data_IF_776453953358
#
_entry.id   IF_776453953358
#
_cell.length_a   1.000
_cell.length_b   1.000
_cell.length_c   1.000
_cell.angle_alpha   90.00
_cell.angle_beta   90.00
_cell.angle_gamma   90.00
#
_symmetry.space_group_name_H-M   'P 1'
#
loop_
_entity.id
_entity.type
_entity.pdbx_description
1 polymer ?
#
# COMPACT_ATOMS: atom_id res chain seq x y z
N UNK A 1 10.59 57.96 -7.68
CA UNK A 1 9.49 58.47 -7.33
C UNK A 1 9.41 57.22 -6.06
N UNK A 2 9.74 57.57 -4.90
CA UNK A 2 9.31 56.70 -3.34
C UNK A 2 8.16 56.34 -3.58
N UNK A 3 7.83 54.88 -3.52
CA UNK A 3 6.50 54.07 -2.47
C UNK A 3 7.17 53.44 -1.41
N UNK A 4 7.03 54.06 -0.60
CA UNK A 4 7.16 53.19 0.93
C UNK A 4 6.48 52.42 0.66
N UNK A 5 5.71 50.52 1.31
CA UNK A 5 4.99 50.01 1.59
C UNK A 5 5.29 49.86 2.68
N UNK A 6 4.19 49.87 3.96
CA UNK A 6 4.22 49.78 5.51
C UNK A 6 4.43 48.38 6.00
N UNK A 7 5.33 48.21 6.71
CA UNK A 7 5.64 47.51 7.88
C UNK A 7 4.73 46.87 8.55
N UNK A 8 3.90 45.89 8.55
CA UNK A 8 2.38 46.03 9.50
C UNK A 8 3.03 44.54 10.12
N UNK A 9 3.30 44.83 11.48
CA UNK A 9 3.73 43.99 12.60
C UNK A 9 2.78 43.10 12.77
N UNK A 10 1.99 41.73 13.06
CA UNK A 10 1.11 41.38 13.63
C UNK A 10 1.05 41.35 15.13
N UNK A 11 0.47 42.05 15.84
CA UNK A 11 0.57 41.82 17.56
C UNK A 11 -0.64 39.97 17.79
N UNK A 12 0.29 40.04 19.23
CA UNK A 12 0.01 38.02 19.31
C UNK A 12 -1.33 38.28 20.09
N UNK A 13 -2.30 37.64 19.96
CA UNK A 13 -3.46 37.62 20.56
C UNK A 13 -3.53 36.76 22.11
N UNK A 14 -2.79 37.14 23.02
CA UNK A 14 -3.09 36.64 24.38
C UNK A 14 -4.54 36.08 24.73
N UNK A 15 -4.66 34.53 24.45
CA UNK A 15 -6.15 33.44 24.50
C UNK A 15 -5.51 32.39 25.41
N UNK A 16 -5.47 33.38 26.96
CA UNK A 16 -5.00 32.61 27.86
C UNK A 16 -6.96 31.91 28.24
N UNK A 17 -6.66 30.71 27.85
CA UNK A 17 -7.81 29.81 28.57
C UNK A 17 -7.53 29.22 29.59
N UNK A 18 -7.55 29.37 30.86
CA UNK A 18 -7.84 29.33 32.09
C UNK A 18 -8.78 27.99 32.21
N UNK A 19 -8.57 26.10 32.04
CA UNK A 19 -9.56 25.53 31.98
C UNK A 19 -8.75 24.54 33.56
N UNK A 20 -10.06 24.83 34.25
CA UNK A 20 -9.60 24.26 35.57
C UNK A 20 -9.30 23.04 35.65
N UNK A 21 -8.50 22.47 36.23
CA UNK A 21 -8.05 21.26 36.20
C UNK A 21 -8.44 21.00 37.27
N UNK A 22 -9.82 20.02 37.34
CA UNK A 22 -10.61 19.09 38.32
C UNK A 22 -9.64 17.55 38.24
N UNK A 23 -9.19 17.89 39.62
CA UNK A 23 -8.43 16.74 40.06
C UNK A 23 -9.51 15.50 40.40
N UNK A 24 -8.41 14.27 39.80
CA UNK A 24 -9.25 13.64 39.58
C UNK A 24 -8.94 12.67 40.62
N UNK A 25 -9.42 12.66 41.61
CA UNK A 25 -9.61 12.15 42.95
C UNK A 25 -9.50 10.31 42.97
N UNK A 26 -7.89 9.95 43.26
CA UNK A 26 -8.10 8.56 42.99
C UNK A 26 -8.88 7.78 43.93
N UNK A 27 -9.87 6.89 43.45
CA UNK A 27 -10.63 5.36 43.67
C UNK A 27 -10.18 5.24 45.04
N UNK A 28 -10.60 5.62 46.03
CA UNK A 28 -10.68 5.06 47.63
C UNK A 28 -10.32 3.68 47.33
N UNK A 29 -10.67 3.09 46.54
CA UNK A 29 -9.81 1.25 46.17
C UNK A 29 -8.42 1.16 45.81
N UNK A 30 -8.36 1.90 45.13
CA UNK A 30 -6.97 1.74 44.59
C UNK A 30 -6.17 2.20 45.44
N UNK A 31 -5.96 3.22 46.56
CA UNK A 31 -5.16 3.77 47.50
C UNK A 31 -5.07 2.30 49.05
N UNK A 32 -6.21 1.82 48.81
CA UNK A 32 -6.26 0.43 49.61
C UNK A 32 -6.02 -0.44 49.60
N UNK A 33 -5.13 -0.81 47.79
CA UNK A 33 -4.61 -2.00 47.31
C UNK A 33 -3.27 -1.48 47.66
N UNK A 34 -2.87 0.10 46.75
CA UNK A 34 -1.66 0.18 47.43
C UNK A 34 -0.92 0.01 48.91
N UNK A 35 -1.49 0.33 49.25
CA UNK A 35 -1.31 0.32 51.20
C UNK A 35 -1.38 -1.00 51.79
N UNK A 36 -2.05 -2.32 51.48
CA UNK A 36 -2.06 -3.38 51.49
C UNK A 36 -0.75 -4.13 51.09
N UNK A 37 -0.15 -3.46 49.88
CA UNK A 37 1.01 -4.12 49.28
C UNK A 37 2.36 -3.85 49.77
N UNK A 38 2.18 -2.84 50.30
CA UNK A 38 3.52 -1.67 50.93
C UNK A 38 4.14 -2.76 52.69
N UNK A 39 2.85 -3.21 53.02
CA UNK A 39 3.16 -3.61 54.80
C UNK A 39 3.35 -4.98 54.92
N UNK A 40 4.33 -6.06 53.57
CA UNK A 40 4.13 -7.46 53.77
C UNK A 40 5.98 -7.70 53.63
N UNK A 41 6.66 -6.94 53.93
CA UNK A 41 8.44 -7.02 53.31
C UNK A 41 8.79 -6.87 54.87
N UNK A 42 8.84 -7.72 55.73
CA UNK A 42 9.29 -7.85 57.05
C UNK A 42 9.18 -9.22 57.48
N UNK A 43 10.17 -10.32 57.32
CA UNK A 43 10.86 -11.15 58.23
C UNK A 43 11.14 -12.45 57.77
N UNK A 44 12.50 -12.63 57.07
CA UNK A 44 12.74 -14.34 56.52
C UNK A 44 13.37 -14.95 57.50
N UNK A 45 12.55 -15.62 58.26
CA UNK A 45 13.45 -16.61 59.03
C UNK A 45 13.32 -18.18 58.16
N UNK A 46 14.09 -18.55 57.91
CA UNK A 46 13.94 -20.14 57.30
C UNK A 46 13.65 -21.12 57.97
N UNK A 47 12.61 -21.55 57.62
CA UNK A 47 12.13 -22.77 58.57
C UNK A 47 11.76 -23.60 57.15
N UNK A 48 12.32 -24.69 56.59
CA UNK A 48 12.04 -25.39 55.98
C UNK A 48 10.21 -25.66 55.61
N UNK A 49 9.55 -24.81 54.95
CA UNK A 49 7.78 -25.06 54.65
C UNK A 49 7.79 -26.52 53.64
N UNK A 50 6.93 -27.32 54.98
CA UNK A 50 6.32 -28.50 54.38
C UNK A 50 5.76 -27.91 52.97
N UNK A 51 5.85 -28.72 51.59
CA UNK A 51 5.15 -28.37 50.43
C UNK A 51 3.50 -28.06 50.84
N UNK A 52 3.32 -27.06 50.42
CA UNK A 52 1.95 -26.68 49.92
C UNK A 52 0.98 -28.12 49.57
N UNK A 53 -0.14 -28.50 50.05
CA UNK A 53 -1.09 -28.85 50.07
C UNK A 53 -1.67 -28.74 48.24
N UNK A 54 -2.03 -30.18 47.61
CA UNK A 54 -1.85 -29.24 45.95
C UNK A 54 -3.02 -28.35 45.49
N UNK A 55 -4.13 -28.82 46.52
CA UNK A 55 -5.19 -27.95 46.95
C UNK A 55 -4.66 -26.57 46.82
N UNK A 56 -4.26 -26.28 47.88
CA UNK A 56 -3.43 -24.80 48.32
C UNK A 56 -2.51 -24.48 47.16
N UNK A 57 -2.14 -25.35 46.63
CA UNK A 57 -0.86 -24.58 45.28
C UNK A 57 -1.99 -23.78 44.04
N UNK A 58 -3.23 -24.60 43.72
CA UNK A 58 -3.80 -24.13 42.77
C UNK A 58 -5.04 -22.86 43.34
N UNK A 59 -5.55 -22.54 44.83
CA UNK A 59 -5.69 -21.66 44.85
C UNK A 59 -4.84 -20.58 44.86
N UNK A 60 -3.70 -20.53 45.24
CA UNK A 60 -2.77 -19.10 44.95
C UNK A 60 -2.19 -18.78 43.27
N UNK A 61 -2.88 -20.44 42.61
CA UNK A 61 -1.82 -19.77 41.09
C UNK A 61 -3.69 -19.04 40.89
N UNK A 62 -4.91 -19.33 40.79
CA UNK A 62 -5.84 -18.80 40.53
C UNK A 62 -6.00 -17.36 41.30
N UNK A 63 -5.54 -17.22 42.58
CA UNK A 63 -5.35 -15.56 43.09
C UNK A 63 -4.62 -14.91 42.25
N UNK A 64 -2.90 -15.54 41.74
CA UNK A 64 -2.19 -14.80 40.87
C UNK A 64 -2.66 -14.45 39.35
N UNK A 65 -3.58 -15.73 39.17
CA UNK A 65 -4.13 -15.59 37.54
C UNK A 65 -5.72 -14.61 37.47
N UNK A 66 -6.25 -14.09 38.82
CA UNK A 66 -6.99 -12.83 39.09
C UNK A 66 -6.27 -12.04 39.18
N UNK A 67 -5.50 -11.74 39.97
CA UNK A 67 -4.61 -10.29 39.68
C UNK A 67 -3.74 -9.86 38.89
N UNK A 68 -3.35 -11.04 37.78
CA UNK A 68 -2.86 -10.35 36.23
C UNK A 68 -4.19 -9.89 35.87
N UNK A 69 -5.76 -10.67 35.63
CA UNK A 69 -6.47 -10.62 34.67
C UNK A 69 -7.20 -9.04 35.13
N UNK A 70 -7.11 -8.68 36.36
CA UNK A 70 -7.26 -7.50 37.16
C UNK A 70 -6.75 -6.32 36.75
N UNK A 71 -5.47 -6.37 36.47
CA UNK A 71 -4.18 -5.62 35.98
C UNK A 71 -4.13 -5.25 34.33
N UNK A 72 -4.77 -6.59 33.33
CA UNK A 72 -5.14 -6.34 32.36
C UNK A 72 -6.28 -5.54 31.59
N UNK A 73 -7.19 -5.71 32.88
CA UNK A 73 -8.62 -4.82 32.65
C UNK A 73 -8.58 -3.55 32.99
N UNK A 74 -7.57 -3.35 34.41
CA UNK A 74 -7.52 -1.56 34.38
C UNK A 74 -6.50 -1.02 33.21
N UNK A 75 -5.62 -1.70 32.70
CA UNK A 75 -5.09 -1.42 31.28
C UNK A 75 -5.86 -0.95 30.59
N UNK A 76 -7.43 -2.26 30.06
CA UNK A 76 -8.22 -1.83 29.19
C UNK A 76 -8.91 -0.21 29.48
N UNK A 77 -9.34 -0.23 30.76
CA UNK A 77 -10.14 0.85 31.02
C UNK A 77 -9.31 2.51 30.92
N UNK A 78 -8.19 2.32 31.35
CA UNK A 78 -7.38 3.38 31.05
C UNK A 78 -7.07 3.66 29.54
N UNK A 79 -6.68 2.88 28.68
CA UNK A 79 -6.55 3.11 26.82
C UNK A 79 -8.23 3.02 26.76
N UNK A 80 -9.29 2.98 26.59
CA UNK A 80 -10.89 3.12 26.93
C UNK A 80 -10.71 4.46 27.04
N UNK A 81 -10.62 5.12 28.63
CA UNK A 81 -10.66 6.72 28.62
C UNK A 81 -9.41 7.33 27.83
N UNK A 82 -8.25 6.80 27.61
CA UNK A 82 -7.91 8.22 26.27
C UNK A 82 -8.30 7.79 25.46
N UNK A 83 -8.91 6.97 24.90
CA UNK A 83 -9.86 7.23 23.40
C UNK A 83 -11.13 7.44 23.26
N UNK A 84 -11.77 7.31 24.29
CA UNK A 84 -12.47 8.22 24.48
C UNK A 84 -12.34 10.25 24.30
N UNK A 85 -11.19 10.22 25.11
CA UNK A 85 -10.95 11.81 24.79
C UNK A 85 -10.76 12.00 23.93
N UNK A 86 -9.75 11.76 23.11
CA UNK A 86 -9.59 11.60 21.62
C UNK A 86 -10.31 11.64 20.65
N UNK A 87 -11.61 11.04 20.88
CA UNK A 87 -12.60 11.10 20.29
C UNK A 87 -13.77 12.19 20.30
N UNK A 88 -14.00 13.10 21.54
CA UNK A 88 -14.19 14.42 21.78
C UNK A 88 -14.17 15.43 21.42
N UNK A 89 -11.96 15.48 21.02
CA UNK A 89 -11.15 16.20 20.46
C UNK A 89 -11.95 16.16 18.90
N UNK A 90 -11.79 14.83 18.49
CA UNK A 90 -12.11 14.97 16.80
C UNK A 90 -13.41 15.37 16.97
N UNK A 91 -14.72 15.10 17.43
CA UNK A 91 -15.67 15.37 17.48
C UNK A 91 -15.89 17.20 17.77
N UNK A 92 -15.27 17.83 18.42
CA UNK A 92 -14.89 19.43 18.78
C UNK A 92 -14.68 20.13 17.57
N UNK A 93 -13.35 19.17 16.80
CA UNK A 93 -12.52 19.63 15.81
C UNK A 93 -12.88 19.59 14.68
N UNK A 94 -14.38 18.73 14.23
CA UNK A 94 -14.47 18.66 12.88
C UNK A 94 -15.76 19.83 12.15
N UNK A 95 -16.45 20.32 13.15
CA UNK A 95 -17.48 21.48 13.29
C UNK A 95 -16.33 22.47 13.05
N UNK A 96 -15.22 22.64 13.22
CA UNK A 96 -14.91 24.36 13.36
C UNK A 96 -13.96 23.92 11.67
N UNK A 97 -13.90 22.57 11.15
CA UNK A 97 -13.15 22.80 10.00
C UNK A 97 -14.02 22.86 9.04
N UNK A 98 -15.14 22.16 9.22
CA UNK A 98 -16.26 22.48 8.09
C UNK A 98 -17.13 24.08 8.21
N UNK A 99 -16.72 24.49 8.88
CA UNK A 99 -17.21 25.96 9.03
C UNK A 99 -16.21 26.95 8.69
N UNK A 100 -15.00 26.71 8.30
CA UNK A 100 -13.75 27.44 7.79
C UNK A 100 -13.97 27.23 6.39
N UNK A 101 -14.72 27.64 5.18
CA UNK A 101 -14.62 27.28 3.90
C UNK A 101 -12.95 27.52 3.60
N UNK A 102 -12.54 26.25 3.06
CA UNK A 102 -10.55 26.32 2.85
C UNK A 102 -10.38 27.41 1.62
N UNK A 103 -9.21 27.69 1.25
CA UNK A 103 -9.13 28.88 0.94
C UNK A 103 -8.88 28.29 -0.83
N UNK A 104 -9.28 27.22 -0.84
CA UNK A 104 -9.39 25.83 -1.93
C UNK A 104 -10.52 26.86 -2.85
N UNK A 105 -11.45 27.59 -2.67
CA UNK A 105 -12.85 28.30 -2.91
C UNK A 105 -12.26 29.75 -3.74
N UNK A 106 -10.94 30.20 -3.68
CA UNK A 106 -10.41 31.32 -3.96
C UNK A 106 -9.38 30.87 -5.17
N UNK A 107 -9.20 30.10 -5.39
CA UNK A 107 -8.37 29.58 -6.28
C UNK A 107 -9.18 29.59 -7.84
N UNK A 108 -10.26 28.89 -7.63
CA UNK A 108 -11.12 29.19 -8.73
C UNK A 108 -11.58 30.75 -9.47
N UNK A 109 -11.82 31.25 -8.09
CA UNK A 109 -12.31 32.97 -8.39
C UNK A 109 -10.75 33.43 -8.63
N UNK A 110 -9.81 33.33 -8.78
CA UNK A 110 -8.04 33.84 -9.32
C UNK A 110 -8.47 33.53 -11.09
N UNK A 111 -8.87 32.02 -11.39
CA UNK A 111 -8.50 31.58 -12.85
C UNK A 111 -9.61 32.28 -13.39
N UNK A 112 -11.11 32.61 -13.27
CA UNK A 112 -12.03 33.30 -13.90
C UNK A 112 -11.70 34.50 -14.22
N UNK A 113 -10.78 35.22 -13.60
CA UNK A 113 -10.04 36.70 -14.26
C UNK A 113 -9.20 37.14 -15.02
N UNK A 114 -8.65 36.10 -15.34
CA UNK A 114 -7.21 36.42 -16.30
C UNK A 114 -8.16 35.52 -17.95
N UNK A 115 -9.02 34.88 -18.36
CA UNK A 115 -9.42 35.24 -19.18
C UNK A 115 -10.63 35.89 -20.16
N UNK A 116 -9.95 37.21 -19.64
CA UNK A 116 -11.32 38.23 -20.19
C UNK A 116 -9.95 39.25 -21.00
N UNK A 117 -9.22 39.00 -21.75
CA UNK A 117 -9.00 39.97 -22.46
C UNK A 117 -9.75 40.70 -24.12
N UNK A 118 -10.77 41.74 -24.43
CA UNK A 118 -11.40 41.63 -25.58
C UNK A 118 -10.37 42.50 -26.96
N UNK A 119 -10.56 40.95 -27.89
CA UNK A 119 -9.68 41.66 -29.27
C UNK A 119 -11.04 42.45 -30.10
N UNK A 120 -10.26 43.70 -30.37
CA UNK A 120 -11.23 44.68 -30.69
C UNK A 120 -10.69 44.73 -32.56
N UNK A 121 -11.54 44.60 -33.29
CA UNK A 121 -11.88 44.92 -34.87
C UNK A 121 -11.51 44.34 -35.92
N UNK A 122 -12.25 43.45 -36.51
CA UNK A 122 -12.51 44.10 -38.15
C UNK A 122 -13.80 42.86 -38.30
N UNK A 123 -14.80 43.47 -38.69
CA UNK A 123 -15.62 42.46 -39.46
C UNK A 123 -17.41 42.64 -39.54
N UNK A 124 -17.16 43.68 -40.92
CA UNK A 124 -18.89 44.40 -41.56
C UNK A 124 -19.51 43.29 -41.47
N UNK A 125 -20.97 43.62 -40.73
CA UNK A 125 -22.38 42.79 -41.47
C UNK A 125 -23.23 42.74 -40.43
N UNK A 126 -23.89 43.96 -40.06
CA UNK A 126 -25.41 44.13 -40.67
C UNK A 126 -26.65 42.89 -40.62
N UNK A 127 -27.60 43.28 -39.61
CA UNK A 127 -28.79 42.51 -39.78
C UNK A 127 -29.49 42.11 -38.46
N UNK A 128 -30.35 43.28 -37.92
CA UNK A 128 -31.52 43.61 -37.29
C UNK A 128 -32.24 42.34 -36.10
N UNK A 129 -32.38 42.84 -35.37
CA UNK A 129 -33.25 42.37 -33.84
C UNK A 129 -33.24 42.01 -32.67
N UNK A 130 -34.29 42.38 -32.39
CA UNK A 130 -34.02 41.74 -30.75
C UNK A 130 -35.51 41.24 -29.91
N UNK A 131 -34.87 39.96 -29.08
CA UNK A 131 -35.65 39.47 -28.16
C UNK A 131 -35.39 39.00 -27.17
N UNK A 132 -35.51 40.06 -26.23
CA UNK A 132 -36.31 39.29 -24.59
C UNK A 132 -36.41 37.41 -24.91
N UNK A 133 -35.51 37.51 -23.15
CA UNK A 133 -36.20 36.26 -22.73
C UNK A 133 -35.23 35.98 -21.47
N UNK A 134 -35.52 36.44 -19.82
CA UNK A 134 -35.15 35.58 -18.44
C UNK A 134 -36.37 34.87 -18.36
N UNK A 135 -36.37 33.55 -17.76
CA UNK A 135 -36.40 33.56 -16.39
C UNK A 135 -35.40 31.86 -15.97
N UNK A 136 -34.76 32.47 -14.41
CA UNK A 136 -34.98 32.54 -12.96
C UNK A 136 -35.82 30.86 -12.71
N UNK A 137 -34.74 30.49 -12.03
CA UNK A 137 -35.03 29.50 -10.84
C UNK A 137 -34.50 29.03 -9.81
N UNK A 138 -35.33 29.70 -8.20
CA UNK A 138 -35.10 29.54 -7.13
C UNK A 138 -35.17 28.11 -6.82
N UNK A 139 -34.39 27.36 -6.53
CA UNK A 139 -35.02 26.12 -5.59
C UNK A 139 -34.43 25.92 -3.80
N UNK A 140 -35.08 25.87 -3.48
CA UNK A 140 -34.58 25.87 -1.71
C UNK A 140 -34.66 24.16 -1.27
N UNK A 141 -33.45 24.09 -0.08
CA UNK A 141 -33.31 22.66 0.30
C UNK A 141 -34.53 22.21 1.11
N UNK A 142 -34.66 21.39 0.51
CA UNK A 142 -35.54 20.29 1.25
C UNK A 142 -35.01 19.39 2.68
N UNK A 143 -35.45 20.12 3.86
CA UNK A 143 -35.31 19.11 4.91
C UNK A 143 -36.48 17.45 4.83
N UNK A 144 -35.72 16.74 5.80
CA UNK A 144 -36.57 15.94 6.13
C UNK A 144 -36.20 15.07 7.65
N UNK A 145 -37.08 15.07 8.24
CA UNK A 145 -36.61 14.41 9.44
C UNK A 145 -36.09 12.89 9.97
N UNK A 146 -35.86 12.53 10.98
CA UNK A 146 -35.86 12.39 11.93
C UNK A 146 -36.34 10.67 12.41
N UNK A 147 -35.44 10.16 12.96
CA UNK A 147 -35.80 8.67 12.69
C UNK A 147 -35.13 8.16 14.17
N UNK A 148 -36.01 8.14 15.23
CA UNK A 148 -35.00 7.48 16.46
C UNK A 148 -34.66 5.72 16.40
N UNK A 149 -33.52 5.39 17.28
CA UNK A 149 -33.33 3.98 16.88
C UNK A 149 -33.84 2.41 17.58
N UNK A 150 -34.01 1.75 16.87
CA UNK A 150 -34.20 0.38 17.34
C UNK A 150 -33.22 -0.10 18.26
N UNK A 151 -33.98 -0.62 19.36
CA UNK A 151 -33.16 -1.28 19.95
C UNK A 151 -33.03 -3.11 19.69
N UNK A 152 -32.05 -3.48 19.66
CA UNK A 152 -32.36 -4.97 19.69
C UNK A 152 -31.15 -6.04 19.63
N UNK A 153 -31.25 -7.44 20.51
CA UNK A 153 -30.50 -7.80 21.76
C UNK A 153 -29.27 -8.48 21.56
N UNK A 154 -28.98 -8.65 22.74
CA UNK A 154 -27.47 -9.55 23.25
C UNK A 154 -27.79 -11.33 22.65
N UNK A 155 -26.74 -11.59 22.38
CA UNK A 155 -26.56 -13.23 22.37
C UNK A 155 -25.88 -14.10 23.68
N UNK A 156 -26.23 -15.37 23.69
CA UNK A 156 -26.34 -15.47 25.32
C UNK A 156 -24.62 -16.30 25.55
N UNK A 157 -24.83 -16.72 26.89
CA UNK A 157 -23.66 -16.97 27.52
C UNK A 157 -23.46 -18.42 27.21
N UNK A 158 -21.96 -18.86 27.36
CA UNK A 158 -20.72 -19.64 27.23
C UNK A 158 -21.47 -20.79 27.96
N UNK A 159 -21.56 -22.50 26.88
CA UNK A 159 -21.53 -23.49 27.26
C UNK A 159 -20.04 -23.85 27.48
N UNK A 160 -20.00 -24.49 28.70
CA UNK A 160 -18.26 -25.02 28.81
C UNK A 160 -18.68 -26.93 29.38
N UNK A 161 -18.41 -27.47 28.50
CA UNK A 161 -18.56 -28.90 28.78
C UNK A 161 -17.05 -29.51 29.19
N UNK A 162 -16.62 -30.59 30.09
CA UNK A 162 -15.52 -31.09 30.48
C UNK A 162 -15.51 -32.06 29.97
N UNK A 163 -14.32 -32.51 29.24
CA UNK A 163 -13.71 -34.20 28.43
C UNK A 163 -12.45 -34.35 29.21
N UNK A 164 -12.51 -35.48 29.93
CA UNK A 164 -11.86 -36.33 31.14
C UNK A 164 -10.80 -36.71 30.51
N UNK A 165 -9.72 -37.02 31.34
CA UNK A 165 -9.06 -37.92 31.84
C UNK A 165 -7.77 -38.90 30.51
N UNK A 166 -6.72 -38.89 30.63
CA UNK A 166 -6.00 -40.36 29.88
C UNK A 166 -4.54 -40.41 29.52
N UNK A 167 -3.61 -40.78 30.61
CA UNK A 167 -2.18 -41.53 30.12
C UNK A 167 -1.12 -40.26 29.59
N UNK A 168 -0.35 -40.78 31.02
CA UNK A 168 0.81 -40.84 30.54
C UNK A 168 1.74 -40.67 29.61
N UNK A 169 2.83 -40.51 29.61
CA UNK A 169 4.17 -41.35 29.14
C UNK A 169 5.33 -40.28 29.81
N UNK A 170 6.89 -40.63 29.30
CA UNK A 170 7.62 -40.43 30.20
C UNK A 170 8.97 -39.38 29.02
N UNK A 171 9.81 -38.46 29.43
CA UNK A 171 10.87 -38.42 29.00
C UNK A 171 12.02 -39.39 28.66
N UNK A 172 13.10 -39.33 28.03
CA UNK A 172 13.82 -38.27 27.64
C UNK A 172 14.50 -37.56 25.73
N UNK A 173 14.96 -36.62 26.18
CA UNK A 173 15.88 -35.73 24.89
C UNK A 173 16.78 -36.51 24.62
N UNK A 174 16.68 -36.28 23.09
CA UNK A 174 18.44 -36.57 22.83
C UNK A 174 19.13 -35.79 22.39
N UNK A 175 20.63 -35.86 22.25
CA UNK A 175 21.60 -34.59 21.84
C UNK A 175 21.41 -34.57 20.85
N UNK A 176 21.93 -33.71 19.80
CA UNK A 176 22.29 -33.71 18.61
C UNK A 176 24.27 -34.10 18.38
N UNK A 177 24.50 -35.31 17.88
CA UNK A 177 25.83 -35.31 17.64
C UNK A 177 26.26 -34.59 15.78
N UNK A 178 27.51 -34.27 16.53
CA UNK A 178 28.26 -33.34 15.24
C UNK A 178 28.95 -34.21 13.85
N UNK A 179 28.33 -34.70 13.02
CA UNK A 179 28.93 -35.11 11.76
C UNK A 179 29.38 -33.79 10.73
N UNK A 180 30.54 -34.61 10.11
CA UNK A 180 31.32 -34.16 9.24
C UNK A 180 30.93 -34.67 7.58
N UNK A 181 31.57 -34.17 6.79
CA UNK A 181 31.53 -35.24 5.48
C UNK A 181 30.81 -35.03 4.19
N UNK A 182 30.90 -34.11 3.72
CA UNK A 182 31.15 -34.14 2.03
C UNK A 182 30.90 -35.35 1.65
N UNK A 183 29.93 -34.94 -0.13
CA UNK A 183 29.95 -35.84 -1.18
C UNK A 183 29.26 -34.89 -2.34
N UNK A 184 30.02 -34.78 -3.28
CA UNK A 184 29.36 -34.32 -4.32
C UNK A 184 28.44 -35.69 -5.07
N UNK A 185 27.40 -35.05 -5.88
CA UNK A 185 26.82 -36.04 -7.15
C UNK A 185 26.13 -34.83 -8.06
N UNK A 186 26.78 -35.44 -8.66
CA UNK A 186 25.98 -35.13 -10.61
C UNK A 186 24.44 -35.05 -10.57
N UNK A 187 24.34 -34.08 -11.61
CA UNK A 187 23.48 -33.38 -12.36
C UNK A 187 22.45 -34.62 -12.86
N UNK A 188 21.29 -34.48 -12.97
CA UNK A 188 20.05 -34.68 -13.70
C UNK A 188 18.97 -34.29 -14.22
N UNK A 189 19.52 -33.98 -15.32
CA UNK A 189 18.06 -33.22 -16.38
C UNK A 189 16.95 -34.45 -16.53
N UNK A 190 15.88 -33.85 -16.04
CA UNK A 190 14.67 -34.56 -16.31
C UNK A 190 14.31 -33.47 -17.69
N UNK A 191 13.81 -34.37 -18.84
CA UNK A 191 13.36 -34.25 -20.16
C UNK A 191 12.27 -34.47 -19.23
N UNK A 192 11.05 -33.61 -19.79
CA UNK A 192 8.94 -33.55 -19.55
C UNK A 192 8.77 -33.79 -20.83
N UNK A 193 8.87 -35.52 -21.73
CA UNK A 193 7.61 -35.21 -22.68
C UNK A 193 6.21 -35.12 -22.63
N UNK A 194 5.54 -34.48 -23.52
CA UNK A 194 4.42 -34.23 -23.44
C UNK A 194 3.57 -34.86 -24.41
N UNK A 195 2.93 -35.85 -23.87
CA UNK A 195 1.72 -36.63 -24.88
C UNK A 195 0.25 -35.77 -25.06
N UNK A 196 -0.46 -35.46 -26.30
CA UNK A 196 -1.63 -35.34 -26.49
C UNK A 196 -2.23 -36.31 -26.36
N UNK A 197 -3.06 -36.18 -25.61
CA UNK A 197 -4.66 -36.83 -25.48
C UNK A 197 -5.91 -36.10 -26.03
N UNK A 198 -6.39 -36.40 -27.51
CA UNK A 198 -7.79 -35.84 -27.95
C UNK A 198 -8.35 -37.01 -27.78
N UNK A 199 -9.98 -36.91 -27.54
CA UNK A 199 -10.93 -37.54 -28.03
C UNK A 199 -12.00 -37.00 -27.63
N UNK A 200 -13.06 -37.06 -27.79
CA UNK A 200 -14.46 -36.14 -28.00
C UNK A 200 -15.68 -37.35 -27.76
N UNK A 201 -16.71 -36.55 -27.95
CA UNK A 201 -18.13 -37.02 -27.96
C UNK A 201 -18.91 -37.07 -26.57
N UNK A 202 -19.69 -37.20 -26.40
CA UNK A 202 -21.14 -36.44 -26.75
C UNK A 202 -22.51 -35.51 -26.12
N UNK A 203 -22.91 -34.89 -26.81
CA UNK A 203 -24.43 -34.94 -26.54
C UNK A 203 -25.06 -34.55 -25.00
N UNK A 204 -25.77 -34.24 -24.51
CA UNK A 204 -26.65 -34.47 -24.38
C UNK A 204 -28.07 -32.66 -24.63
N UNK A 205 -28.98 -32.52 -25.56
CA UNK A 205 -29.84 -31.87 -25.47
C UNK A 205 -30.62 -32.08 -24.47
N UNK A 206 -31.29 -30.37 -23.98
CA UNK A 206 -32.56 -29.97 -23.41
C UNK A 206 -32.74 -29.22 -23.32
N UNK A 207 -34.08 -28.49 -23.88
CA UNK A 207 -34.18 -27.24 -24.16
C UNK A 207 -35.32 -27.00 -22.71
N UNK A 208 -35.02 -26.12 -22.30
CA UNK A 208 -35.75 -25.32 -21.26
C UNK A 208 -35.56 -23.35 -21.72
N UNK A 209 -37.43 -23.74 -22.09
CA UNK A 209 -37.94 -22.17 -22.48
C UNK A 209 -38.57 -21.64 -21.62
N UNK A 210 -38.40 -20.11 -21.56
CA UNK A 210 -39.13 -19.51 -20.33
C UNK A 210 -38.09 -18.24 -19.16
N UNK A 211 -38.56 -16.84 -19.52
CA UNK A 211 -38.79 -15.86 -19.25
C UNK A 211 -37.05 -15.20 -19.21
N UNK A 212 -36.44 -14.38 -20.37
CA UNK A 212 -35.57 -13.49 -20.29
C UNK A 212 -36.17 -12.25 -19.70
N UNK A 213 -35.90 -12.25 -18.49
CA UNK A 213 -35.34 -10.64 -18.40
C UNK A 213 -34.24 -10.45 -18.74
N UNK A 214 -34.04 -9.45 -19.70
CA UNK A 214 -32.81 -8.96 -19.96
C UNK A 214 -32.41 -8.04 -19.39
N UNK A 215 -31.15 -8.55 -18.52
CA UNK A 215 -30.16 -7.89 -17.85
C UNK A 215 -29.45 -7.92 -18.14
N UNK A 216 -28.80 -6.53 -18.82
CA UNK A 216 -27.38 -6.83 -19.68
C UNK A 216 -26.50 -7.21 -19.21
N UNK A 217 -26.29 -8.27 -18.57
CA UNK A 217 -25.00 -8.76 -17.63
C UNK A 217 -23.91 -8.38 -18.59
N UNK A 218 -23.54 -7.06 -18.41
CA UNK A 218 -22.09 -6.93 -19.46
C UNK A 218 -21.04 -8.10 -18.78
N UNK A 219 -20.46 -8.96 -19.83
CA UNK A 219 -19.34 -10.10 -19.56
C UNK A 219 -18.39 -9.26 -19.35
N UNK A 220 -17.93 -9.21 -18.88
CA UNK A 220 -16.61 -8.58 -18.35
C UNK A 220 -15.69 -9.46 -18.53
N UNK A 221 -14.51 -8.65 -19.51
CA UNK A 221 -13.76 -9.47 -20.43
C UNK A 221 -12.51 -10.21 -19.05
N UNK A 222 -12.72 -11.60 -19.14
CA UNK A 222 -11.65 -12.34 -18.50
C UNK A 222 -10.44 -11.55 -18.02
N UNK A 223 -9.58 -10.74 -18.62
CA UNK A 223 -8.72 -9.95 -18.02
C UNK A 223 -8.98 -8.74 -16.47
N UNK A 224 -10.39 -8.11 -16.86
CA UNK A 224 -10.84 -7.02 -16.23
C UNK A 224 -10.78 -8.19 -14.61
N UNK A 225 -11.57 -8.89 -14.95
CA UNK A 225 -12.03 -10.27 -13.56
C UNK A 225 -10.78 -10.42 -12.24
N UNK A 226 -9.21 -10.57 -13.29
CA UNK A 226 -8.48 -10.78 -12.70
C UNK A 226 -7.33 -9.76 -12.04
N UNK A 227 -7.88 -8.42 -12.74
CA UNK A 227 -7.49 -6.92 -12.21
C UNK A 227 -7.98 -6.68 -10.99
N UNK A 228 -9.49 -7.16 -11.07
CA UNK A 228 -9.84 -6.26 -9.74
C UNK A 228 -9.61 -7.04 -8.65
N UNK A 229 -9.68 -8.39 -8.85
CA UNK A 229 -8.86 -9.45 -7.81
C UNK A 229 -8.16 -9.11 -6.95
N UNK A 230 -6.87 -8.93 -8.13
CA UNK A 230 -5.99 -8.63 -7.72
C UNK A 230 -6.00 -7.08 -6.96
N UNK A 231 -6.67 -6.54 -7.52
CA UNK A 231 -6.78 -5.12 -6.79
C UNK A 231 -7.34 -5.55 -5.06
N UNK A 232 -8.77 -6.16 -5.15
CA UNK A 232 -8.99 -6.45 -4.11
C UNK A 232 -8.14 -7.19 -3.02
N UNK A 233 -7.22 -8.28 -3.45
CA UNK A 233 -5.93 -8.88 -2.88
C UNK A 233 -5.02 -7.89 -2.06
N UNK A 234 -4.81 -6.55 -2.77
CA UNK A 234 -3.87 -6.00 -2.13
C UNK A 234 -4.08 -4.26 -1.71
N UNK A 235 -6.18 -4.35 -1.53
CA UNK A 235 -6.52 -3.35 -0.41
C UNK A 235 -6.69 -4.15 0.47
N UNK A 236 -7.06 -5.31 0.79
CA UNK A 236 -6.99 -5.98 1.66
C UNK A 236 -5.63 -6.65 2.48
N UNK A 237 -5.10 -6.63 1.82
CA UNK A 237 -3.18 -7.16 2.30
C UNK A 237 -3.21 -5.46 3.20
N UNK A 238 -3.44 -4.22 2.18
CA UNK A 238 -3.39 -2.71 3.16
C UNK A 238 -4.14 -2.61 4.36
N UNK A 239 -5.38 -3.18 4.25
CA UNK A 239 -6.23 -2.65 5.38
C UNK A 239 -5.75 -3.91 6.88
N UNK A 240 -5.60 -5.12 6.77
CA UNK A 240 -4.79 -6.00 7.18
C UNK A 240 -3.71 -5.29 8.16
N UNK A 241 -2.95 -5.03 7.29
CA UNK A 241 -1.15 -4.38 7.40
C UNK A 241 -1.72 -3.03 8.26
N UNK A 242 -2.78 -2.50 7.92
CA UNK A 242 -2.74 -1.00 8.62
C UNK A 242 -3.20 -1.49 10.18
N UNK A 243 -4.55 -2.17 10.60
CA UNK A 243 -4.60 -2.84 11.44
C UNK A 243 -3.49 -3.41 12.62
N UNK A 244 -2.56 -4.04 11.97
CA UNK A 244 -1.57 -4.69 12.46
C UNK A 244 -0.63 -3.35 13.24
N UNK A 245 -0.76 -3.06 12.43
CA UNK A 245 0.31 -2.16 12.27
C UNK A 245 -0.08 -0.75 13.97
N UNK A 246 -1.22 -0.75 13.93
CA UNK A 246 -1.75 -0.09 15.06
C UNK A 246 -2.08 -0.72 16.48
N UNK A 247 -2.35 -1.75 16.19
CA UNK A 247 -1.65 -3.13 17.42
C UNK A 247 -0.21 -2.93 17.79
N UNK A 248 0.22 -3.30 17.09
CA UNK A 248 1.90 -3.34 17.33
C UNK A 248 2.50 -2.20 17.81
N UNK A 249 2.22 -0.78 17.43
CA UNK A 249 2.17 0.46 18.08
C UNK A 249 1.63 0.95 19.66
N UNK A 250 0.40 0.59 19.94
CA UNK A 250 -0.16 0.33 21.02
C UNK A 250 0.70 -0.79 21.86
N UNK A 251 0.74 -1.99 21.06
CA UNK A 251 1.21 -2.71 22.09
C UNK A 251 2.54 -3.94 20.98
N UNK A 252 3.60 -3.20 21.60
CA UNK A 252 5.17 -3.93 20.67
C UNK A 252 4.72 -5.66 21.03
N UNK A 253 5.00 -6.44 20.44
CA UNK A 253 4.42 -7.88 20.72
C UNK A 253 4.37 -8.49 19.22
N UNK A 254 5.79 -9.56 19.49
CA UNK A 254 6.05 -10.48 18.76
C UNK A 254 5.43 -10.69 17.74
N UNK A 255 4.26 -11.74 18.03
CA UNK A 255 2.88 -12.28 17.44
C UNK A 255 2.33 -11.10 16.59
N UNK A 256 2.59 -9.83 16.53
CA UNK A 256 1.90 -8.91 15.14
C UNK A 256 3.04 -8.80 14.21
N UNK A 257 3.89 -9.28 14.30
CA UNK A 257 4.91 -9.03 13.38
C UNK A 257 4.40 -10.59 12.58
N UNK A 258 4.91 -11.76 13.37
CA UNK A 258 3.96 -12.96 12.65
C UNK A 258 3.40 -13.06 11.76
N UNK A 259 2.42 -12.25 12.29
CA UNK A 259 1.27 -12.37 11.65
C UNK A 259 1.26 -10.95 10.39
N UNK A 260 1.94 -10.55 10.20
CA UNK A 260 2.00 -9.37 9.30
C UNK A 260 2.78 -10.31 8.43
N UNK A 261 4.18 -10.93 8.64
CA UNK A 261 4.94 -12.24 7.84
C UNK A 261 3.46 -12.95 7.14
N UNK A 262 3.18 -13.72 7.91
CA UNK A 262 1.54 -14.67 7.42
C UNK A 262 0.78 -14.08 6.89
N UNK A 263 0.39 -12.81 7.24
CA UNK A 263 -0.71 -11.77 5.75
C UNK A 263 0.18 -11.26 4.55
N UNK A 264 1.73 -11.01 4.63
CA UNK A 264 2.11 -10.64 3.66
C UNK A 264 2.79 -11.59 2.46
N UNK A 265 2.53 -12.87 3.11
CA UNK A 265 2.94 -14.45 2.06
C UNK A 265 1.54 -14.53 2.05
N UNK A 266 0.40 -14.60 2.20
CA UNK A 266 -0.94 -14.64 1.53
C UNK A 266 -1.18 -13.62 0.18
N UNK A 267 -0.24 -12.19 0.69
CA UNK A 267 -0.32 -11.27 -0.58
C UNK A 267 0.55 -12.14 -2.05
N UNK A 268 1.59 -12.81 -1.35
CA UNK A 268 2.73 -13.32 -2.47
C UNK A 268 2.10 -13.97 -2.84
N UNK A 269 1.11 -15.38 -1.93
CA UNK A 269 0.73 -16.24 -3.18
C UNK A 269 -0.28 -16.09 -4.37
N UNK A 270 -1.19 -14.50 -4.05
CA UNK A 270 -2.24 -14.33 -4.90
C UNK A 270 -1.34 -13.77 -6.23
N UNK A 271 -0.13 -12.85 -5.43
CA UNK A 271 0.62 -12.35 -6.63
C UNK A 271 1.09 -13.60 -7.66
N UNK A 272 1.38 -14.98 -7.16
CA UNK A 272 2.19 -15.87 -7.75
C UNK A 272 1.04 -16.62 -8.93
N UNK A 273 -0.23 -16.66 -7.86
CA UNK A 273 -1.17 -17.22 -8.50
C UNK A 273 -1.69 -16.31 -9.86
N UNK A 274 -1.91 -14.92 -9.66
CA UNK A 274 -2.11 -13.62 -10.64
C UNK A 274 -1.36 -13.10 -11.21
N UNK A 275 -0.55 -13.04 -10.66
CA UNK A 275 1.07 -11.96 -11.33
C UNK A 275 1.62 -12.94 -12.24
N UNK A 276 1.96 -14.19 -12.44
CA UNK A 276 2.80 -14.51 -13.13
C UNK A 276 1.72 -15.23 -14.32
N UNK A 277 0.80 -15.53 -14.56
CA UNK A 277 -0.31 -16.01 -15.85
C UNK A 277 -0.49 -14.23 -16.38
N UNK A 278 -0.22 -12.77 -15.19
CA UNK A 278 -0.59 -11.64 -15.86
C UNK A 278 0.47 -10.30 -15.28
N UNK A 279 1.36 -11.00 -16.42
CA UNK A 279 2.76 -9.72 -15.80
C UNK A 279 1.98 -8.62 -16.05
N UNK A 280 1.07 -8.07 -16.74
CA UNK A 280 0.90 -6.87 -17.11
C UNK A 280 0.34 -6.12 -15.87
N UNK A 281 -0.75 -7.24 -15.30
CA UNK A 281 -1.47 -6.43 -14.04
C UNK A 281 -0.28 -5.72 -13.03
N UNK A 282 0.80 -6.84 -12.57
CA UNK A 282 1.56 -5.74 -12.21
C UNK A 282 2.43 -4.66 -12.09
N UNK A 283 2.83 -5.05 -13.76
CA UNK A 283 3.46 -3.68 -14.01
C UNK A 283 2.61 -2.68 -14.56
N UNK A 284 1.48 -2.35 -14.59
CA UNK A 284 0.62 -1.30 -14.53
C UNK A 284 0.31 -0.74 -13.36
N UNK A 285 0.35 -1.13 -11.72
CA UNK A 285 0.14 -0.84 -10.88
C UNK A 285 0.60 0.21 -10.68
N UNK A 286 2.24 0.34 -10.59
CA UNK A 286 2.64 1.29 -10.19
C UNK A 286 2.54 2.87 -10.75
N UNK A 287 1.49 2.81 -12.22
CA UNK A 287 1.01 4.44 -12.37
C UNK A 287 -0.75 4.61 -11.77
N UNK A 288 -0.90 3.32 -11.20
CA UNK A 288 -2.74 3.50 -11.16
C UNK A 288 -3.24 3.75 -9.22
N UNK A 289 -4.08 5.06 -9.61
CA UNK A 289 -4.72 5.43 -8.10
C UNK A 289 -5.75 4.10 -8.13
N UNK A 290 -5.65 3.97 -6.71
CA UNK A 290 -6.35 2.44 -6.56
C UNK A 290 -7.83 2.99 -6.13
N UNK A 291 -7.88 3.91 -5.75
CA UNK A 291 -9.38 4.44 -4.91
C UNK A 291 -10.37 5.12 -6.15
N UNK A 292 -9.50 5.36 -7.61
CA UNK A 292 -10.19 6.48 -8.53
C UNK A 292 -10.20 5.24 -10.15
N UNK A 293 -9.17 4.08 -9.89
CA UNK A 293 -8.83 3.05 -10.96
C UNK A 293 -8.23 3.92 -12.00
N UNK A 294 -7.82 5.28 -11.98
CA UNK A 294 -7.28 6.04 -12.72
C UNK A 294 -5.96 6.20 -13.07
N UNK A 295 -5.23 5.75 -14.08
CA UNK A 295 -3.51 6.26 -14.43
C UNK A 295 -3.21 7.39 -13.97
N UNK A 296 -2.40 7.60 -12.60
CA UNK A 296 -2.28 8.93 -12.09
C UNK A 296 -0.72 8.49 -11.41
N UNK A 297 0.04 9.57 -11.72
CA UNK A 297 1.43 9.47 -11.26
C UNK A 297 1.15 10.24 -9.78
N UNK A 298 2.05 9.52 -8.57
CA UNK A 298 2.32 10.25 -7.58
C UNK A 298 2.57 11.51 -7.64
N UNK A 299 2.31 12.67 -6.74
CA UNK A 299 3.69 13.69 -6.19
C UNK A 299 4.88 13.67 -6.08
N UNK A 300 5.70 14.05 -6.38
CA UNK A 300 7.10 14.11 -6.17
C UNK A 300 7.51 14.12 -4.85
N UNK A 301 6.26 14.86 -3.67
CA UNK A 301 6.56 14.83 -2.67
C UNK A 301 5.83 13.67 -1.69
N UNK A 302 5.48 12.86 -2.27
CA UNK A 302 4.33 11.85 -1.55
C UNK A 302 5.41 10.89 -0.82
N UNK A 303 6.60 10.48 -2.28
CA UNK A 303 7.42 9.17 -1.21
C UNK A 303 8.15 9.40 0.04
N UNK A 304 8.24 11.04 -0.49
CA UNK A 304 9.63 11.88 1.20
C UNK A 304 8.51 11.45 1.77
N UNK A 305 7.29 11.59 1.96
CA UNK A 305 6.43 11.46 3.49
C UNK A 305 6.13 10.50 4.01
N UNK A 306 6.16 9.29 2.75
CA UNK A 306 6.26 7.94 3.35
C UNK A 306 7.46 7.76 3.91
N UNK A 307 9.04 8.17 3.51
CA UNK A 307 10.30 7.87 3.92
C UNK A 307 10.30 8.08 4.75
N UNK A 308 9.78 9.51 5.79
CA UNK A 308 10.12 9.90 6.63
C UNK A 308 9.60 9.44 7.70
N UNK A 309 8.68 8.70 7.42
CA UNK A 309 7.54 7.67 8.15
C UNK A 309 8.59 6.54 8.41
N UNK A 310 9.27 5.78 7.51
CA UNK A 310 9.99 4.60 8.25
C UNK A 310 10.61 4.65 8.89
N UNK A 311 11.74 5.59 9.99
CA UNK A 311 12.41 5.71 10.52
C UNK A 311 13.56 4.93 9.68
N UNK A 312 13.92 5.03 9.06
CA UNK A 312 15.37 4.21 8.21
C UNK A 312 16.50 4.40 9.29
N UNK A 313 17.18 3.54 9.29
CA UNK A 313 19.04 3.30 10.08
C UNK A 313 19.83 3.67 9.33
N UNK A 314 20.62 4.35 9.60
CA UNK A 314 22.04 4.37 8.35
C UNK A 314 22.79 3.40 7.86
N UNK A 315 22.49 2.52 8.33
CA UNK A 315 22.90 1.25 7.86
C UNK A 315 21.88 0.86 6.49
N UNK A 316 20.51 0.89 6.96
CA UNK A 316 19.58 0.70 5.64
C UNK A 316 19.69 1.67 4.81
N UNK A 317 19.47 2.77 5.03
CA UNK A 317 20.18 4.16 3.86
C UNK A 317 21.29 3.47 3.29
N UNK A 318 22.40 3.26 3.95
CA UNK A 318 23.51 2.69 3.05
C UNK A 318 23.38 1.70 2.01
N UNK A 319 22.42 0.42 2.40
CA UNK A 319 22.31 -0.69 1.81
C UNK A 319 21.19 0.09 0.68
N UNK A 320 20.32 0.84 0.93
CA UNK A 320 19.33 1.50 -0.13
C UNK A 320 19.92 2.40 -1.14
N UNK A 321 21.21 3.09 -0.87
CA UNK A 321 22.27 3.81 -2.17
C UNK A 321 22.98 2.92 -2.89
N UNK A 322 23.72 1.58 -1.88
CA UNK A 322 24.04 0.76 -2.92
C UNK A 322 23.71 0.03 -3.53
N UNK A 323 22.36 -0.59 -3.29
CA UNK A 323 21.79 -0.93 -4.45
C UNK A 323 21.28 -0.24 -5.60
N UNK A 324 20.67 0.90 -5.15
CA UNK A 324 20.38 2.13 -6.22
C UNK A 324 21.56 2.21 -7.26
N UNK A 325 22.55 2.58 -6.88
CA UNK A 325 24.30 2.69 -7.49
C UNK A 325 24.11 1.28 -8.12
N UNK A 326 23.64 -0.31 -7.99
CA UNK A 326 23.56 -1.43 -8.31
C UNK A 326 22.93 -1.33 -9.84
N UNK A 327 21.87 -0.89 -9.34
CA UNK A 327 20.26 -0.65 -10.54
C UNK A 327 20.79 0.14 -11.97
N UNK A 328 21.42 1.23 -11.14
CA UNK A 328 21.59 2.25 -11.88
C UNK A 328 22.99 2.03 -13.13
N UNK A 329 23.93 1.00 -12.58
CA UNK A 329 24.56 1.04 -13.35
C UNK A 329 24.19 -0.13 -14.42
N UNK A 330 23.57 -1.38 -14.27
CA UNK A 330 22.61 -1.74 -14.57
C UNK A 330 21.48 -1.54 -15.99
N UNK A 331 20.96 -0.14 -15.41
CA UNK A 331 19.97 0.28 -15.95
C UNK A 331 20.77 1.13 -17.76
N UNK A 332 21.68 1.77 -17.31
CA UNK A 332 22.58 2.06 -18.40
C UNK A 332 23.02 1.03 -19.23
N UNK A 333 24.11 0.19 -18.67
CA UNK A 333 23.97 -0.57 -19.77
C UNK A 333 22.68 -0.75 -20.50
N UNK A 334 21.45 -1.24 -20.07
CA UNK A 334 20.56 -1.85 -20.79
C UNK A 334 19.61 -0.56 -21.48
N UNK A 335 20.19 0.59 -21.18
CA UNK A 335 19.54 1.78 -21.74
C UNK A 335 20.57 2.09 -23.07
N UNK A 336 22.20 2.15 -22.92
CA UNK A 336 22.92 1.85 -24.05
C UNK A 336 22.71 1.27 -25.16
N UNK A 337 22.62 -0.57 -24.74
CA UNK A 337 22.27 -1.16 -25.59
C UNK A 337 20.98 -0.89 -26.60
N UNK A 338 19.99 -0.42 -25.90
CA UNK A 338 18.72 -0.36 -26.50
C UNK A 338 18.66 1.51 -27.46
N UNK A 339 19.71 2.16 -26.78
CA UNK A 339 19.79 3.36 -28.54
C UNK A 339 20.94 2.39 -29.24
N UNK A 340 21.51 1.46 -29.07
CA UNK A 340 22.29 1.27 -30.27
C UNK A 340 21.32 0.22 -30.85
N UNK A 341 20.27 -0.72 -30.86
CA UNK A 341 19.40 -1.17 -31.31
C UNK A 341 17.98 -0.64 -31.99
N UNK A 342 18.13 0.51 -31.27
CA UNK A 342 16.97 1.73 -31.90
C UNK A 342 17.40 2.58 -33.11
N UNK A 343 18.64 2.78 -33.09
CA UNK A 343 19.45 3.28 -34.06
C UNK A 343 20.08 2.24 -35.47
N UNK A 344 20.05 1.33 -35.08
CA UNK A 344 19.89 -0.17 -35.81
C UNK A 344 19.33 -0.54 -36.42
N UNK A 345 17.73 -0.42 -35.92
CA UNK A 345 16.89 -0.32 -36.46
C UNK A 345 16.28 0.48 -37.52
N UNK A 346 16.32 1.67 -36.91
CA UNK A 346 16.02 2.96 -37.84
C UNK A 346 16.84 2.93 -39.34
N UNK A 347 17.82 2.49 -39.05
CA UNK A 347 18.79 2.54 -40.10
C UNK A 347 18.28 1.46 -41.31
N UNK A 348 17.91 0.56 -40.57
CA UNK A 348 17.26 -0.81 -41.70
C UNK A 348 16.19 -0.64 -42.01
N UNK A 349 15.32 -0.22 -41.15
CA UNK A 349 13.83 0.50 -41.99
C UNK A 349 14.50 1.28 -42.70
N UNK A 350 15.16 2.76 -42.81
CA UNK A 350 15.24 3.48 -43.68
C UNK A 350 16.06 2.93 -45.29
N UNK A 351 16.91 1.85 -44.93
CA UNK A 351 17.63 1.09 -45.82
C UNK A 351 16.41 0.10 -46.43
N UNK A 352 15.63 -0.31 -46.25
CA UNK A 352 14.20 -0.92 -46.68
C UNK A 352 13.31 -0.17 -47.39
N UNK A 353 12.67 1.40 -46.95
CA UNK A 353 12.30 2.08 -47.52
C UNK A 353 12.67 2.94 -48.55
N UNK A 354 14.53 2.59 -48.79
CA UNK A 354 14.99 3.33 -49.94
C UNK A 354 15.34 2.61 -50.95
N UNK A 355 15.17 1.25 -50.34
CA UNK A 355 14.66 0.13 -51.72
C UNK A 355 13.85 0.18 -52.49
N UNK A 356 12.80 0.26 -51.96
CA UNK A 356 11.14 0.25 -52.00
C UNK A 356 10.74 0.91 -53.08
N UNK A 357 11.42 2.35 -52.91
CA UNK A 357 11.14 3.46 -53.30
C UNK A 357 12.07 3.33 -54.99
N UNK A 358 12.66 2.26 -55.08
CA UNK A 358 13.84 2.57 -56.61
C UNK A 358 13.15 1.23 -57.50
N UNK A 359 11.56 0.58 -57.13
CA UNK A 359 10.66 0.12 -58.25
C UNK A 359 11.30 -0.67 -59.61
N UNK A 360 12.24 0.59 -60.37
CA UNK A 360 12.64 0.87 -61.55
C UNK A 360 13.96 -0.32 -62.10
N UNK A 361 14.84 -0.61 -60.99
CA UNK A 361 16.05 -1.01 -61.33
C UNK A 361 16.20 -3.14 -60.64
N UNK A 362 16.62 -3.54 -61.54
CA UNK A 362 16.74 -5.11 -60.69
C UNK A 362 17.75 -5.11 -59.90
N UNK A 363 17.70 -3.93 -58.45
CA UNK A 363 18.92 -4.15 -57.58
C UNK A 363 18.48 -5.36 -56.40
N UNK A 364 19.25 -6.28 -57.02
CA UNK A 364 19.23 -7.63 -55.54
C UNK A 364 17.92 -7.29 -54.52
N UNK A 365 17.34 -8.49 -55.38
CA UNK A 365 16.50 -8.98 -53.92
C UNK A 365 17.18 -9.56 -52.52
N UNK A 366 18.48 -9.95 -53.07
CA UNK A 366 19.59 -10.22 -51.95
C UNK A 366 19.46 -9.05 -50.81
N UNK A 367 19.64 -7.84 -51.28
CA UNK A 367 20.09 -6.82 -50.58
C UNK A 367 19.04 -6.44 -49.53
N UNK A 368 17.48 -6.48 -50.05
CA UNK A 368 16.40 -6.23 -49.61
C UNK A 368 16.36 -7.48 -48.91
N UNK A 369 16.78 -9.10 -48.95
CA UNK A 369 16.89 -10.04 -47.71
C UNK A 369 17.46 -10.02 -46.72
N UNK A 370 18.97 -9.10 -47.04
CA UNK A 370 19.54 -9.15 -45.76
C UNK A 370 19.04 -8.09 -44.94
N UNK A 371 18.72 -6.85 -45.70
CA UNK A 371 18.28 -5.61 -44.58
C UNK A 371 17.00 -6.29 -43.59
N UNK A 372 15.83 -6.70 -44.34
CA UNK A 372 14.95 -7.43 -43.76
C UNK A 372 15.76 -7.98 -42.86
N UNK A 373 16.77 -9.02 -42.71
CA UNK A 373 16.95 -10.24 -41.67
C UNK A 373 17.90 -9.40 -40.39
N UNK A 374 18.51 -8.38 -40.87
CA UNK A 374 19.16 -7.66 -39.98
C UNK A 374 17.82 -6.32 -39.39
N UNK A 375 17.07 -6.29 -39.72
CA UNK A 375 15.92 -5.32 -39.16
C UNK A 375 15.04 -6.60 -37.95
N UNK A 376 14.99 -7.63 -38.73
CA UNK A 376 14.35 -8.81 -37.78
C UNK A 376 15.20 -9.26 -36.30
N UNK A 377 16.55 -9.05 -36.40
CA UNK A 377 17.69 -9.64 -35.54
C UNK A 377 17.37 -8.60 -34.75
N UNK A 378 17.75 -7.32 -35.21
CA UNK A 378 17.26 -5.72 -34.49
C UNK A 378 16.31 -5.67 -33.63
N UNK A 379 15.37 -6.55 -33.77
CA UNK A 379 13.99 -6.59 -32.79
C UNK A 379 13.80 -7.57 -31.90
N UNK A 380 14.66 -8.70 -32.68
CA UNK A 380 14.94 -9.89 -31.47
C UNK A 380 15.85 -9.42 -30.45
N UNK A 381 16.59 -8.88 -30.77
CA UNK A 381 17.95 -8.26 -29.42
C UNK A 381 17.40 -7.33 -28.93
N UNK A 382 15.96 -6.30 -29.34
CA UNK A 382 14.92 -5.38 -28.55
C UNK A 382 14.61 -6.19 -27.78
N UNK A 383 13.61 -6.92 -27.77
CA UNK A 383 12.84 -7.95 -27.30
C UNK A 383 13.53 -8.18 -25.86
N UNK A 384 14.62 -8.68 -25.83
CA UNK A 384 15.89 -9.44 -25.23
C UNK A 384 16.64 -8.66 -24.13
N UNK A 385 16.42 -6.69 -24.71
CA UNK A 385 16.66 -5.97 -23.99
C UNK A 385 15.30 -5.56 -22.89
N UNK A 386 14.57 -5.12 -23.49
CA UNK A 386 13.12 -5.68 -22.58
C UNK A 386 13.23 -6.36 -21.79
N UNK A 387 13.58 -7.58 -21.68
CA UNK A 387 13.49 -8.31 -21.15
C UNK A 387 14.37 -8.38 -19.66
N UNK A 388 16.08 -7.62 -20.17
CA UNK A 388 16.75 -7.43 -19.48
C UNK A 388 16.82 -5.79 -18.42
N UNK A 389 15.79 -4.99 -18.91
CA UNK A 389 15.26 -4.07 -18.02
C UNK A 389 14.22 -4.45 -17.20
N UNK A 390 13.15 -5.36 -17.24
CA UNK A 390 12.56 -6.45 -16.75
C UNK A 390 12.94 -7.03 -15.06
N UNK A 391 14.61 -7.49 -15.53
CA UNK A 391 15.11 -7.88 -14.53
C UNK A 391 16.20 -7.39 -13.62
N UNK A 392 16.60 -6.01 -14.41
CA UNK A 392 17.05 -5.02 -13.54
C UNK A 392 16.08 -4.22 -12.62
N UNK A 393 14.75 -4.11 -13.00
CA UNK A 393 13.54 -3.40 -12.50
C UNK A 393 13.41 -4.61 -11.34
N UNK A 394 13.22 -5.54 -11.90
CA UNK A 394 13.54 -6.35 -10.40
C UNK A 394 14.08 -6.54 -9.40
N UNK A 395 15.53 -5.72 -8.90
CA UNK A 395 16.22 -5.67 -8.10
C UNK A 395 16.07 -4.69 -7.27
N UNK A 396 15.15 -3.80 -8.14
CA UNK A 396 14.97 -2.00 -7.39
C UNK A 396 13.47 -3.38 -6.10
N UNK A 397 12.64 -4.11 -6.84
CA UNK A 397 11.47 -4.42 -5.96
C UNK A 397 11.82 -5.89 -5.35
N UNK A 398 12.91 -6.46 -5.05
CA UNK A 398 13.40 -7.56 -4.54
C UNK A 398 14.14 -6.70 -3.17
N UNK A 399 14.58 -5.60 -3.19
CA UNK A 399 15.11 -4.86 -2.15
C UNK A 399 13.84 -4.41 -1.40
N UNK A 400 12.74 -4.32 -2.04
CA UNK A 400 11.85 -3.81 -0.58
C UNK A 400 11.20 -5.43 0.08
N UNK A 401 11.64 -6.20 -0.80
CA UNK A 401 11.17 -7.82 -0.24
C UNK A 401 12.60 -8.26 0.83
N UNK A 402 13.42 -7.95 0.21
CA UNK A 402 14.87 -8.12 0.95
C UNK A 402 14.47 -7.87 2.69
N UNK A 403 15.88 -8.55 3.62
CA UNK A 403 15.85 -8.24 4.97
C UNK A 403 16.40 -6.80 5.06
N UNK A 404 16.49 -6.06 4.39
CA UNK A 404 17.29 -4.55 4.46
C UNK A 404 16.09 -3.87 5.60
N UNK A 405 14.81 -4.39 4.74
CA UNK A 405 13.46 -3.64 5.65
C UNK A 405 12.65 -4.62 6.73
N UNK A 406 12.55 -4.11 7.91
CA UNK A 406 12.05 -5.08 8.91
C UNK A 406 10.19 -5.01 8.41
N UNK A 407 9.49 -6.39 9.15
CA UNK A 407 8.14 -6.53 8.70
C UNK A 407 6.75 -5.53 9.12
N UNK A 408 7.65 -4.97 9.78
CA UNK A 408 6.39 -3.68 10.27
C UNK A 408 7.24 -2.59 8.95
N UNK A 409 8.42 -2.04 8.67
CA UNK A 409 8.92 -1.17 7.44
C UNK A 409 8.21 -1.76 6.56
N UNK A 410 8.50 -2.75 5.69
CA UNK A 410 7.42 -3.46 4.67
C UNK A 410 5.96 -3.29 4.68
N UNK A 411 5.56 -3.52 5.65
CA UNK A 411 3.78 -2.97 6.07
C UNK A 411 3.91 -1.66 5.98
N UNK A 412 4.78 -0.15 7.00
CA UNK A 412 4.48 0.78 6.73
C UNK A 412 4.32 1.22 5.60
N UNK A 413 5.22 0.65 4.54
CA UNK A 413 5.45 1.30 2.89
C UNK A 413 4.23 0.70 2.01
N UNK A 414 3.60 -0.31 2.54
CA UNK A 414 2.21 -0.77 1.75
C UNK A 414 1.28 0.46 2.41
N UNK A 415 0.97 0.55 3.81
CA UNK A 415 -0.12 1.32 3.87
C UNK A 415 0.37 2.60 3.54
N UNK A 416 1.30 3.68 3.42
CA UNK A 416 1.15 4.74 3.51
C UNK A 416 1.97 4.93 2.19
N UNK A 417 2.07 4.14 1.10
CA UNK A 417 2.01 4.38 -0.12
C UNK A 417 0.24 4.43 -0.80
N UNK A 418 -0.59 3.68 0.43
CA UNK A 418 -2.11 4.25 -0.36
C UNK A 418 -2.34 5.62 -0.54
N UNK A 419 -2.94 5.99 -1.92
CA UNK A 419 -3.40 5.05 -2.68
C UNK A 419 -2.94 4.49 -3.78
N UNK A 420 -1.30 4.72 -4.02
CA UNK A 420 -0.98 4.06 -5.04
C UNK A 420 -0.20 3.11 -4.83
N UNK A 421 0.41 2.25 -5.42
CA UNK A 421 1.21 0.88 -5.31
C UNK A 421 2.51 1.24 -4.91
N UNK A 422 3.15 0.79 -4.22
CA UNK A 422 4.70 1.15 -3.50
C UNK A 422 5.58 1.29 -4.65
N UNK A 423 6.15 2.15 -5.34
CA UNK A 423 7.13 2.56 -5.93
C UNK A 423 8.61 1.99 -5.41
N UNK A 424 9.21 0.52 -5.31
CA UNK A 424 9.99 0.54 -5.00
C UNK A 424 11.40 1.19 -5.35
N UNK A 425 11.21 2.08 -6.73
CA UNK A 425 12.80 2.80 -7.21
C UNK A 425 12.69 4.26 -6.53
N UNK A 426 11.16 4.90 -6.52
CA UNK A 426 11.18 5.96 -5.77
C UNK A 426 11.68 6.20 -4.69
N UNK A 427 10.83 4.98 -3.73
CA UNK A 427 11.06 4.74 -2.28
C UNK A 427 12.71 5.03 -2.11
N UNK A 428 13.45 3.66 -2.80
CA UNK A 428 14.69 3.68 -2.83
C UNK A 428 15.31 5.51 -3.04
N UNK A 429 15.52 5.17 -4.19
CA UNK A 429 16.10 6.90 -4.21
C UNK A 429 15.67 8.11 -3.38
N UNK A 430 14.57 8.24 -2.70
CA UNK A 430 14.22 8.86 -1.84
C UNK A 430 15.05 8.56 -0.57
N UNK A 431 15.09 7.57 -0.21
CA UNK A 431 15.90 7.17 1.32
C UNK A 431 17.63 7.25 0.73
N UNK A 432 18.07 6.86 -0.28
CA UNK A 432 18.81 7.63 -0.70
C UNK A 432 19.65 9.10 -0.50
N UNK A 433 18.75 9.73 -0.47
CA UNK A 433 18.60 11.29 -0.36
C UNK A 433 18.60 11.73 -1.84
N UNK A 434 18.57 11.30 -3.00
CA UNK A 434 18.72 11.54 -4.66
C UNK A 434 16.94 11.95 -4.71
N UNK A 435 16.04 12.16 -3.97
CA UNK A 435 15.02 12.59 -4.75
C UNK A 435 14.56 13.78 -4.34
N UNK A 436 15.84 14.76 -4.11
CA UNK A 436 16.23 16.03 -4.36
C UNK A 436 16.57 16.42 -5.99
N UNK A 437 15.88 16.79 -6.40
CA UNK A 437 16.44 17.33 -8.06
C UNK A 437 16.01 16.61 -8.90
N UNK A 438 15.00 16.54 -9.91
CA UNK A 438 15.29 17.49 -11.16
C UNK A 438 14.71 18.48 -11.77
N UNK A 439 14.81 19.62 -10.27
CA UNK A 439 13.96 20.35 -10.42
C UNK A 439 14.65 22.33 -11.46
N UNK A 440 15.42 21.90 -11.94
CA UNK A 440 16.12 23.41 -12.51
C UNK A 440 16.22 23.03 -13.79
N UNK A 441 16.78 21.84 -14.25
CA UNK A 441 17.29 21.70 -15.85
C UNK A 441 16.64 21.07 -17.04
N UNK A 442 15.51 20.47 -16.53
CA UNK A 442 13.95 20.42 -16.88
C UNK A 442 13.05 21.62 -17.34
N UNK A 443 12.97 22.59 -16.79
CA UNK A 443 11.98 23.56 -17.44
C UNK A 443 12.32 24.87 -17.94
N UNK A 444 13.83 24.27 -19.02
CA UNK A 444 14.20 25.63 -19.77
C UNK A 444 14.14 24.77 -21.15
N UNK A 445 13.86 23.42 -21.40
CA UNK A 445 13.95 23.06 -22.41
C UNK A 445 12.34 22.45 -23.16
N UNK A 446 11.39 23.57 -23.02
CA UNK A 446 10.35 23.46 -24.02
C UNK A 446 10.51 25.38 -24.45
#
# INVERSE_FOLDING_TARGET
MAMQLLDMKPEPADMTMAETEADAVPSPLAQAIAQASAQGRRRKTSTRKKPLRPQQQALVDMEDKLAELLQVYQTAVQENTRLKARIRVIEAVLPQRQQTPGPASSADAALALVAGTPDTSAGQGDGSDPATSMPFATAAPGQVAGGSPAMHPLPPSLRTQPAGAGARSASPAPRPQRSRRSEAVSGRSVERSCSPGSEACSRSTAENDGSQRQGSVSQGTPAQDKSDLWMAAWVNWTREAALLICAYEARPAEEFLQRMEAAFDRLKGRVVELGLPHSELVSNMDQRNLDTGTAAAPPYSFWRVVVERLNCNTAQVSACRAALALYRERMEVVMQQRRQLAERLAASMQSLQLAQGQEGQLRSSHHLEKTSVEAEAAAAELDANVAAEGHAMRLARELLRSDIFTPLQRARISVLSYPYFPDALAIVATIAGEAELPSAAQATAE
#
